data_IF_655456510646
#
_entry.id   IF_655456510646
#
_cell.length_a   1.000
_cell.length_b   1.000
_cell.length_c   1.000
_cell.angle_alpha   90.00
_cell.angle_beta   90.00
_cell.angle_gamma   90.00
#
_symmetry.space_group_name_H-M   'P 1'
#
loop_
_entity.id
_entity.type
_entity.pdbx_description
1 polymer ?
#
# COMPACT_ATOMS: atom_id res chain seq x y z
N UNK A 1 -28.84 -7.26 -24.44
CA UNK A 1 -28.28 -7.74 -23.11
C UNK A 1 -27.23 -6.90 -22.57
N UNK A 2 -26.95 -6.34 -21.32
CA UNK A 2 -25.43 -5.84 -21.41
C UNK A 2 -25.00 -6.75 -20.21
N UNK A 3 -23.76 -7.61 -21.16
CA UNK A 3 -22.97 -8.45 -19.90
C UNK A 3 -22.13 -7.21 -19.43
N UNK A 4 -21.51 -7.75 -18.45
CA UNK A 4 -19.97 -6.88 -17.46
C UNK A 4 -19.01 -7.88 -17.85
N UNK A 5 -17.99 -7.06 -19.06
CA UNK A 5 -16.91 -7.48 -19.30
C UNK A 5 -15.84 -7.81 -17.72
N UNK A 6 -15.76 -8.50 -17.51
CA UNK A 6 -15.03 -9.05 -15.91
C UNK A 6 -13.49 -8.55 -16.62
N UNK A 7 -13.26 -8.03 -17.37
CA UNK A 7 -11.87 -7.61 -17.42
C UNK A 7 -11.41 -6.87 -16.19
N UNK A 8 -10.62 -7.06 -15.52
CA UNK A 8 -10.10 -6.42 -14.17
C UNK A 8 -9.80 -4.88 -14.63
N UNK A 9 -8.78 -4.22 -16.29
CA UNK A 9 -8.66 -3.47 -16.46
C UNK A 9 -9.79 -2.39 -17.21
N UNK A 10 -11.06 -3.33 -17.30
CA UNK A 10 -12.24 -2.87 -18.36
C UNK A 10 -13.58 -3.20 -17.53
N UNK A 11 -13.72 -2.77 -16.20
CA UNK A 11 -14.74 -3.23 -15.52
C UNK A 11 -15.53 -2.16 -15.89
N UNK A 12 -16.74 -2.35 -17.02
CA UNK A 12 -17.65 -1.61 -17.54
C UNK A 12 -18.78 -2.56 -17.84
N UNK A 13 -19.99 -1.82 -17.50
CA UNK A 13 -21.33 -2.62 -18.20
C UNK A 13 -20.75 -2.13 -19.74
N UNK A 14 -21.43 -2.89 -20.46
CA UNK A 14 -21.31 -2.91 -21.35
C UNK A 14 -22.25 -2.47 -22.62
N UNK A 15 -23.34 -1.55 -21.96
CA UNK A 15 -24.42 -0.67 -22.07
C UNK A 15 -23.84 0.90 -21.55
N UNK A 16 -23.54 1.65 -22.10
CA UNK A 16 -23.44 2.88 -21.80
C UNK A 16 -23.86 3.84 -21.08
N UNK A 17 -25.55 3.24 -21.33
CA UNK A 17 -27.26 4.11 -20.39
C UNK A 17 -26.23 3.42 -19.08
N UNK A 18 -25.90 2.54 -19.11
CA UNK A 18 -26.29 1.37 -18.06
C UNK A 18 -25.18 2.38 -16.83
N UNK A 19 -23.87 1.81 -17.14
CA UNK A 19 -22.50 2.72 -16.93
C UNK A 19 -22.78 3.88 -16.71
N UNK A 20 -23.12 5.34 -17.17
CA UNK A 20 -24.03 6.72 -16.95
C UNK A 20 -25.00 6.44 -15.63
N UNK A 21 -25.91 5.50 -15.55
CA UNK A 21 -26.54 4.85 -14.23
C UNK A 21 -25.47 4.55 -12.91
N UNK A 22 -24.75 3.54 -13.50
CA UNK A 22 -23.55 3.36 -11.98
C UNK A 22 -22.82 4.19 -11.57
N UNK A 23 -22.83 4.97 -12.99
CA UNK A 23 -21.28 6.55 -12.49
C UNK A 23 -22.30 7.70 -11.38
N UNK A 24 -23.54 7.55 -12.30
CA UNK A 24 -24.43 9.02 -11.05
C UNK A 24 -24.75 8.16 -9.42
N UNK A 25 -25.38 6.84 -9.95
CA UNK A 25 -25.32 5.80 -8.48
C UNK A 25 -24.38 6.14 -7.44
N UNK A 26 -23.04 5.66 -7.67
CA UNK A 26 -22.01 5.46 -7.25
C UNK A 26 -21.24 7.08 -6.85
N UNK A 27 -21.33 8.10 -7.79
CA UNK A 27 -21.28 9.28 -7.05
C UNK A 27 -21.97 10.26 -6.32
N UNK A 28 -23.14 10.04 -6.06
CA UNK A 28 -24.30 10.81 -5.31
C UNK A 28 -24.43 9.96 -4.07
N UNK A 29 -24.16 8.44 -3.81
CA UNK A 29 -24.75 7.85 -2.49
C UNK A 29 -23.76 6.70 -1.83
N UNK A 30 -22.31 6.71 -2.58
CA UNK A 30 -21.00 6.24 -2.18
C UNK A 30 -19.98 7.13 -2.12
N UNK A 31 -19.36 7.61 -2.99
CA UNK A 31 -17.72 7.91 -3.25
C UNK A 31 -17.77 9.63 -2.46
N UNK A 32 -18.65 10.23 -2.16
CA UNK A 32 -18.69 11.55 -0.80
C UNK A 32 -18.61 11.40 0.41
N UNK A 33 -19.36 10.39 1.12
CA UNK A 33 -18.84 9.88 2.33
C UNK A 33 -17.83 9.08 2.76
N UNK A 34 -17.49 8.15 1.61
CA UNK A 34 -15.87 7.97 1.87
C UNK A 34 -15.08 8.66 1.59
N UNK A 35 -14.73 9.39 0.71
CA UNK A 35 -13.62 10.72 0.85
C UNK A 35 -13.38 11.09 1.88
N UNK A 36 -14.87 12.41 2.73
CA UNK A 36 -15.00 12.17 3.99
C UNK A 36 -14.46 11.46 5.25
N UNK A 37 -14.83 10.61 5.47
CA UNK A 37 -14.65 9.44 6.25
C UNK A 37 -12.97 9.32 6.22
N UNK A 38 -12.29 9.30 4.77
CA UNK A 38 -10.63 8.46 4.71
C UNK A 38 -10.35 10.31 5.07
N UNK A 39 -11.00 11.22 4.78
CA UNK A 39 -9.91 12.81 5.18
C UNK A 39 -9.75 12.92 6.30
N UNK A 40 -10.88 12.71 7.28
CA UNK A 40 -11.10 12.76 8.67
C UNK A 40 -9.96 11.43 8.77
N UNK A 41 -9.85 10.05 8.86
CA UNK A 41 -8.76 9.44 9.04
C UNK A 41 -7.30 9.75 8.60
N UNK A 42 -7.26 10.50 7.66
CA UNK A 42 -5.73 10.70 7.30
C UNK A 42 -5.77 12.03 8.18
N UNK A 43 -6.58 13.00 8.85
CA UNK A 43 -6.20 13.87 9.54
C UNK A 43 -6.41 13.64 10.42
N UNK A 44 -6.66 12.58 11.72
CA UNK A 44 -6.52 11.86 13.23
C UNK A 44 -5.12 11.49 12.84
N UNK A 45 -4.67 10.74 11.89
CA UNK A 45 -2.99 10.30 11.65
C UNK A 45 -2.08 11.23 11.73
N UNK A 46 -2.42 12.42 11.00
CA UNK A 46 -1.29 13.20 11.45
C UNK A 46 -1.74 14.45 11.92
N UNK A 47 -2.93 14.61 13.09
CA UNK A 47 -2.59 14.93 14.05
C UNK A 47 -2.13 14.01 15.42
N UNK A 48 -2.22 12.67 15.74
CA UNK A 48 -1.39 12.20 16.48
C UNK A 48 0.06 12.02 15.98
N UNK A 49 0.88 12.25 14.82
CA UNK A 49 1.76 12.14 14.45
C UNK A 49 2.77 13.37 14.67
N UNK A 50 1.80 14.74 15.14
CA UNK A 50 2.30 15.54 15.37
C UNK A 50 1.92 15.91 16.55
N UNK A 51 1.29 15.15 17.43
CA UNK A 51 1.64 15.13 18.75
C UNK A 51 2.60 14.51 19.72
N UNK A 52 2.54 13.05 18.81
CA UNK A 52 3.69 12.61 19.21
C UNK A 52 5.15 13.09 19.35
N UNK A 53 5.33 13.60 18.02
CA UNK A 53 7.10 14.48 17.82
C UNK A 53 6.79 15.65 18.60
N UNK A 54 5.78 16.33 19.31
CA UNK A 54 5.88 17.18 20.28
C UNK A 54 5.88 16.58 21.39
N UNK A 55 5.46 15.23 21.85
CA UNK A 55 6.10 15.09 23.19
C UNK A 55 7.38 14.20 23.03
N UNK A 56 7.86 14.44 21.71
CA UNK A 56 9.51 13.84 21.84
C UNK A 56 10.56 14.53 22.07
N UNK A 57 11.34 13.45 23.45
CA UNK A 57 12.62 14.50 23.97
C UNK A 57 13.93 14.90 23.27
N UNK A 58 13.67 13.96 22.21
CA UNK A 58 15.70 14.09 21.87
C UNK A 58 15.28 14.97 19.97
N UNK A 59 16.00 16.65 20.69
CA UNK A 59 15.42 17.36 19.37
C UNK A 59 16.24 17.31 18.29
N UNK A 60 17.39 16.84 18.02
CA UNK A 60 18.73 17.25 17.38
C UNK A 60 18.25 17.03 15.69
N UNK A 61 17.04 15.95 15.02
CA UNK A 61 16.20 16.25 13.80
C UNK A 61 15.09 16.30 14.05
N UNK A 62 14.50 17.00 15.43
CA UNK A 62 12.77 17.28 15.36
C UNK A 62 12.77 18.08 14.53
N UNK A 63 13.16 19.19 14.26
CA UNK A 63 12.02 20.30 13.25
C UNK A 63 11.84 20.10 11.85
N UNK A 64 12.76 18.90 11.38
CA UNK A 64 12.59 18.66 9.70
C UNK A 64 11.47 17.49 9.65
N UNK A 65 11.49 16.81 11.24
CA UNK A 65 10.12 16.22 10.77
C UNK A 65 9.01 16.56 10.93
N UNK A 66 8.72 17.05 11.99
CA UNK A 66 7.74 18.63 12.28
C UNK A 66 7.16 19.37 11.29
N UNK A 67 7.95 19.66 10.69
CA UNK A 67 7.88 20.11 9.58
C UNK A 67 6.75 19.40 7.88
N UNK A 68 7.48 17.92 8.01
CA UNK A 68 6.76 17.08 7.67
C UNK A 68 5.54 16.99 8.00
N UNK A 69 5.07 16.93 9.38
CA UNK A 69 3.54 16.28 9.61
C UNK A 69 2.80 17.54 9.38
N UNK A 70 3.53 19.03 9.55
CA UNK A 70 2.52 19.79 9.72
C UNK A 70 2.02 20.42 8.04
N UNK A 71 3.09 20.04 7.22
CA UNK A 71 2.82 20.21 5.93
C UNK A 71 1.45 19.18 5.04
N UNK A 72 2.38 17.73 5.84
CA UNK A 72 1.25 16.54 5.27
C UNK A 72 -0.10 16.90 6.19
N UNK A 73 -0.67 17.59 7.31
CA UNK A 73 -1.66 17.97 7.64
C UNK A 73 -2.33 19.46 6.96
N UNK A 74 -1.66 20.23 6.80
CA UNK A 74 -1.57 21.24 5.34
C UNK A 74 -2.68 20.63 4.17
N UNK A 75 -2.15 19.23 3.74
CA UNK A 75 -2.21 19.02 2.84
C UNK A 75 -3.80 18.05 2.67
N UNK A 76 -3.81 18.06 3.54
CA UNK A 76 -5.38 17.53 4.34
C UNK A 76 -6.13 18.47 4.35
N UNK A 77 -5.73 19.40 5.13
CA UNK A 77 -6.64 20.53 5.81
C UNK A 77 -7.11 21.27 3.79
N UNK A 78 -6.27 21.28 3.36
CA UNK A 78 -6.30 22.46 2.09
C UNK A 78 -7.29 20.95 1.46
N UNK A 79 -7.61 19.50 1.45
CA UNK A 79 -8.05 19.03 0.13
C UNK A 79 -9.86 18.94 0.95
N UNK A 80 -9.99 19.24 2.26
CA UNK A 80 -11.30 19.13 2.99
C UNK A 80 -11.62 21.00 2.67
N UNK A 81 -10.80 21.21 3.03
CA UNK A 81 -11.46 22.84 2.21
C UNK A 81 -11.76 22.88 0.70
N UNK A 82 -10.86 22.11 0.04
CA UNK A 82 -11.58 22.48 -1.40
C UNK A 82 -12.77 22.01 -1.95
N UNK A 83 -13.00 20.47 -0.98
CA UNK A 83 -14.28 19.59 -1.07
C UNK A 83 -15.15 20.78 -0.54
N UNK A 84 -15.60 21.45 0.64
CA UNK A 84 -16.34 21.98 1.01
C UNK A 84 -16.70 23.05 0.33
N UNK A 85 -15.74 24.09 -0.15
CA UNK A 85 -15.82 25.51 -1.32
C UNK A 85 -16.35 24.49 -2.47
N UNK A 86 -16.30 23.51 -3.06
CA UNK A 86 -16.69 23.07 -4.27
C UNK A 86 -18.21 22.43 -4.65
N UNK A 87 -18.44 21.84 -2.75
CA UNK A 87 -19.79 21.68 -2.68
C UNK A 87 -19.88 20.22 -3.15
N UNK A 88 -21.09 19.31 -2.83
CA UNK A 88 -20.89 17.81 -4.02
C UNK A 88 -20.53 17.96 -4.91
N UNK A 89 -21.16 18.55 -5.57
CA UNK A 89 -21.48 18.72 -7.07
C UNK A 89 -20.19 18.79 -7.85
N UNK A 90 -19.64 20.11 -7.55
CA UNK A 90 -18.37 20.68 -8.05
C UNK A 90 -17.11 19.78 -7.94
N UNK A 91 -17.23 18.78 -6.23
CA UNK A 91 -16.37 17.94 -5.92
C UNK A 91 -15.68 17.17 -6.96
N UNK A 92 -17.51 16.47 -6.86
CA UNK A 92 -17.46 14.94 -8.18
C UNK A 92 -16.79 15.29 -9.67
N UNK A 93 -17.46 16.94 -9.94
CA UNK A 93 -16.69 17.06 -11.36
C UNK A 93 -14.94 16.89 -11.36
N UNK A 94 -14.16 17.27 -10.56
CA UNK A 94 -12.89 17.59 -10.04
C UNK A 94 -12.07 16.09 -9.39
N UNK A 95 -13.27 15.23 -8.84
CA UNK A 95 -12.48 14.23 -7.83
C UNK A 95 -11.68 13.52 -8.02
N UNK A 96 -11.37 13.19 -9.47
CA UNK A 96 -9.87 12.71 -9.55
C UNK A 96 -8.84 13.16 -9.83
N UNK A 97 -9.08 14.56 -10.55
CA UNK A 97 -7.76 15.49 -10.45
C UNK A 97 -7.38 15.76 -9.37
N UNK A 98 -8.43 15.95 -8.34
CA UNK A 98 -7.90 16.50 -7.00
C UNK A 98 -7.35 15.31 -6.09
N UNK A 99 -8.03 14.03 -6.17
CA UNK A 99 -7.33 12.92 -5.60
C UNK A 99 -5.90 12.40 -5.93
N UNK A 100 -5.56 12.97 -7.26
CA UNK A 100 -4.19 12.69 -7.52
C UNK A 100 -3.33 13.43 -7.34
N UNK A 101 -3.60 14.77 -7.10
CA UNK A 101 -3.05 15.89 -6.71
C UNK A 101 -2.60 15.74 -5.30
N UNK A 102 -3.83 15.86 -4.08
CA UNK A 102 -3.56 15.02 -2.79
C UNK A 102 -2.64 13.91 -2.29
N UNK A 103 -3.45 13.17 -3.40
CA UNK A 103 -2.22 12.04 -2.94
C UNK A 103 -0.43 12.17 -3.24
N UNK A 104 -0.34 12.55 -4.44
CA UNK A 104 1.06 13.02 -4.77
C UNK A 104 1.76 14.08 -4.01
N UNK A 105 1.13 14.51 -3.10
CA UNK A 105 1.39 15.99 -2.47
C UNK A 105 2.00 15.04 -0.99
N UNK A 106 1.10 13.78 -0.93
CA UNK A 106 1.18 13.56 0.61
C UNK A 106 2.19 12.58 0.48
N UNK A 107 2.09 11.84 -0.77
CA UNK A 107 3.33 10.55 -0.84
C UNK A 107 4.22 11.52 -0.93
N UNK A 108 4.77 12.84 -1.02
CA UNK A 108 5.78 13.66 -1.36
C UNK A 108 6.47 14.16 -0.01
N UNK A 109 5.98 14.40 0.78
CA UNK A 109 5.90 14.56 2.10
C UNK A 109 5.80 13.37 2.79
N UNK A 110 5.04 12.46 2.60
CA UNK A 110 5.68 11.13 3.35
C UNK A 110 7.54 10.55 3.03
N UNK A 111 7.72 10.80 2.13
CA UNK A 111 8.83 10.02 1.50
C UNK A 111 9.73 11.10 1.95
N UNK A 112 9.78 11.75 2.42
CA UNK A 112 11.00 12.91 3.12
C UNK A 112 10.14 13.41 4.41
N UNK A 113 9.40 12.62 5.42
CA UNK A 113 8.92 12.65 6.21
C UNK A 113 9.40 11.76 7.07
N UNK A 114 8.95 10.73 6.53
CA UNK A 114 8.84 9.29 6.89
C UNK A 114 10.28 8.29 7.55
N UNK A 115 11.11 8.66 6.50
CA UNK A 115 12.30 8.29 6.68
C UNK A 115 13.42 8.41 7.77
N UNK A 116 12.63 9.75 7.94
CA UNK A 116 13.85 10.50 9.25
C UNK A 116 12.75 10.34 10.13
N UNK A 117 11.99 9.83 10.45
CA UNK A 117 11.11 9.68 11.52
C UNK A 117 11.53 7.98 12.56
N UNK A 118 11.51 7.45 11.25
CA UNK A 118 12.22 5.85 11.70
C UNK A 118 13.70 5.51 11.48
N UNK A 119 14.37 6.76 11.15
CA UNK A 119 15.95 6.90 11.20
C UNK A 119 16.06 6.16 12.88
N UNK A 120 15.61 5.20 13.56
CA UNK A 120 16.42 4.08 14.37
C UNK A 120 17.49 3.77 13.83
N UNK A 121 18.78 4.06 14.48
CA UNK A 121 20.25 3.43 14.04
C UNK A 121 19.53 1.52 14.16
N UNK A 122 19.40 1.07 12.92
CA UNK A 122 18.68 -0.23 12.94
C UNK A 122 19.81 -1.49 14.31
N UNK A 123 19.05 -1.65 14.97
CA UNK A 123 19.33 -2.55 16.10
C UNK A 123 19.58 -3.86 15.27
N UNK A 124 20.17 -4.31 16.25
CA UNK A 124 20.54 -5.99 16.25
C UNK A 124 19.01 -6.72 16.48
N UNK A 125 18.11 -6.55 15.26
CA UNK A 125 17.08 -7.20 15.82
C UNK A 125 16.10 -7.25 14.79
N UNK A 126 14.99 -8.70 14.48
CA UNK A 126 13.91 -8.37 12.94
C UNK A 126 13.30 -7.24 13.31
N UNK A 127 12.78 -7.25 14.74
CA UNK A 127 11.78 -6.22 14.89
C UNK A 127 11.82 -4.61 14.09
N UNK A 128 13.34 -4.10 14.13
CA UNK A 128 13.92 -2.98 13.82
C UNK A 128 13.77 -3.12 12.30
N UNK A 129 14.70 -4.33 11.42
CA UNK A 129 14.55 -4.75 9.99
C UNK A 129 13.33 -4.76 10.23
N UNK A 130 12.16 -4.99 9.85
CA UNK A 130 11.09 -4.44 9.83
C UNK A 130 10.27 -3.43 9.86
N UNK A 131 10.71 -2.65 10.86
CA UNK A 131 10.06 -1.24 11.03
C UNK A 131 10.81 -0.35 10.35
N UNK A 132 11.80 -0.94 9.66
CA UNK A 132 12.93 0.15 8.71
C UNK A 132 12.11 -0.61 7.25
N UNK A 133 11.92 -2.08 7.18
CA UNK A 133 11.29 -2.24 5.90
C UNK A 133 9.99 -1.83 5.62
N UNK A 134 9.16 -1.66 6.43
CA UNK A 134 8.05 -1.05 6.46
C UNK A 134 8.04 0.78 6.00
N UNK A 135 8.50 1.54 7.26
CA UNK A 135 8.36 2.82 7.22
C UNK A 135 9.42 3.32 6.65
N UNK A 136 10.89 2.34 6.51
CA UNK A 136 12.03 3.08 5.97
C UNK A 136 12.23 3.10 4.48
N UNK A 137 11.73 2.21 4.23
CA UNK A 137 11.62 1.53 2.43
C UNK A 137 10.36 2.43 2.01
N UNK A 138 9.30 2.95 2.82
CA UNK A 138 7.93 3.69 2.12
C UNK A 138 7.46 2.66 1.64
N UNK A 139 6.93 1.18 1.86
CA UNK A 139 6.09 0.25 1.37
C UNK A 139 4.76 0.41 2.30
N UNK A 140 4.34 1.30 3.64
CA UNK A 140 3.01 1.60 4.11
C UNK A 140 2.79 2.76 4.10
N UNK A 141 3.74 3.69 3.18
CA UNK A 141 3.33 5.14 2.71
C UNK A 141 2.63 4.78 1.55
N UNK A 142 2.91 4.16 0.54
CA UNK A 142 2.60 3.37 -0.72
C UNK A 142 1.32 2.89 -0.67
N UNK A 143 1.34 1.80 0.42
CA UNK A 143 -0.39 1.13 0.99
C UNK A 143 -1.29 1.49 1.54
N UNK A 144 -1.15 2.38 2.37
CA UNK A 144 -1.79 3.79 2.72
C UNK A 144 -2.11 4.87 1.59
N UNK A 145 -1.02 5.32 0.85
CA UNK A 145 -1.85 6.01 -0.33
C UNK A 145 -2.63 5.42 -1.42
N UNK A 146 -2.39 3.86 -1.33
CA UNK A 146 -3.45 3.17 -2.35
C UNK A 146 -4.70 2.80 -2.11
N UNK A 147 -5.01 3.02 -0.77
CA UNK A 147 -6.04 2.48 0.36
C UNK A 147 -7.13 3.70 0.28
N UNK A 148 -6.12 4.84 0.99
CA UNK A 148 -6.95 6.19 1.27
C UNK A 148 -7.35 6.61 0.75
N UNK A 149 -7.74 7.02 -1.00
CA UNK A 149 -8.78 7.51 -1.12
C UNK A 149 -8.40 7.16 -2.44
N UNK A 150 -9.80 6.27 -2.21
CA UNK A 150 -10.64 5.25 -3.87
C UNK A 150 -10.60 6.14 -5.25
N UNK A 151 -9.69 5.98 -6.36
CA UNK A 151 -9.69 6.49 -7.22
C UNK A 151 -10.56 5.25 -8.55
N UNK A 152 -11.42 5.65 -9.01
CA UNK A 152 -11.43 4.75 -10.08
C UNK A 152 -10.80 3.53 -10.44
N UNK A 153 -10.64 2.22 -10.74
CA UNK A 153 -9.70 1.08 -10.76
C UNK A 153 -8.89 1.26 -11.84
N UNK A 154 -9.00 1.73 -13.24
CA UNK A 154 -8.29 2.07 -14.45
C UNK A 154 -7.22 3.50 -13.90
N UNK A 155 -7.64 4.49 -13.23
CA UNK A 155 -6.49 5.53 -12.56
C UNK A 155 -5.92 5.29 -11.11
N UNK A 156 -6.65 4.19 -10.43
CA UNK A 156 -5.47 3.30 -9.53
C UNK A 156 -4.50 2.47 -9.94
N UNK A 157 -4.28 2.44 -10.98
CA UNK A 157 -3.59 1.31 -11.73
C UNK A 157 -2.27 2.12 -12.33
N UNK A 158 -2.95 3.30 -12.88
CA UNK A 158 -1.73 4.17 -13.18
C UNK A 158 -1.17 5.34 -12.22
N UNK A 159 -1.67 5.88 -11.26
CA UNK A 159 -1.45 6.04 -10.45
C UNK A 159 -0.22 5.32 -9.18
N UNK A 160 -0.70 4.08 -8.81
CA UNK A 160 -0.19 3.87 -7.65
C UNK A 160 1.45 2.57 -8.66
N UNK A 161 1.18 2.29 -9.90
CA UNK A 161 2.57 1.78 -10.38
C UNK A 161 3.48 2.89 -10.34
N UNK A 162 3.22 4.32 -10.68
CA UNK A 162 3.96 5.21 -10.77
C UNK A 162 4.36 5.48 -9.60
N UNK A 163 3.58 5.75 -8.19
CA UNK A 163 3.72 5.58 -7.21
C UNK A 163 4.45 5.00 -6.75
N UNK A 164 4.43 3.59 -6.56
CA UNK A 164 5.30 2.70 -6.55
C UNK A 164 6.73 2.76 -7.35
N UNK A 165 7.04 2.48 -8.55
CA UNK A 165 8.08 3.04 -9.26
C UNK A 165 8.98 4.25 -8.59
N UNK A 166 8.39 5.33 -8.33
CA UNK A 166 8.97 6.58 -7.82
C UNK A 166 9.13 6.21 -6.32
N UNK A 167 8.69 5.11 -5.66
CA UNK A 167 8.89 5.49 -4.51
C UNK A 167 10.54 4.27 -3.98
N UNK A 168 10.26 3.16 -4.71
CA UNK A 168 11.41 2.64 -5.27
C UNK A 168 12.21 3.27 -5.82
N UNK A 169 12.45 4.26 -6.68
CA UNK A 169 13.75 5.14 -7.22
C UNK A 169 14.16 5.82 -6.20
N UNK A 170 13.19 6.70 -5.21
CA UNK A 170 13.23 7.47 -4.32
C UNK A 170 14.01 6.84 -3.15
N UNK A 171 13.61 5.79 -2.38
CA UNK A 171 13.62 5.71 -0.89
C UNK A 171 14.27 4.21 -0.41
N UNK A 172 14.75 3.54 -1.86
CA UNK A 172 14.22 1.89 -2.26
C UNK A 172 16.14 1.64 -2.37
N UNK A 173 17.01 2.67 -2.83
CA UNK A 173 18.18 2.96 -2.79
C UNK A 173 18.67 3.33 -1.63
N UNK A 174 18.09 4.51 -1.07
CA UNK A 174 18.85 5.01 0.04
C UNK A 174 18.41 3.96 1.63
N UNK A 175 17.44 2.97 1.64
CA UNK A 175 17.02 2.10 2.56
C UNK A 175 18.17 1.01 2.44
N UNK A 176 18.40 0.46 1.26
CA UNK A 176 19.70 -0.57 0.74
C UNK A 176 20.84 0.03 1.83
N UNK A 177 21.54 1.10 1.38
CA UNK A 177 22.31 1.73 1.48
C UNK A 177 22.69 1.99 2.73
N UNK A 178 21.91 2.52 3.63
CA UNK A 178 21.75 2.39 5.28
C UNK A 178 21.79 0.80 5.56
N UNK A 179 20.65 0.12 5.47
CA UNK A 179 20.87 -1.33 5.98
C UNK A 179 21.97 -2.34 5.72
N UNK A 180 22.71 -1.98 4.75
CA UNK A 180 23.91 -2.67 4.44
C UNK A 180 25.19 -2.27 5.04
N UNK A 181 25.40 -1.13 5.51
CA UNK A 181 26.05 -0.35 6.36
C UNK A 181 26.17 -1.43 7.56
N UNK A 182 25.34 -1.40 8.34
CA UNK A 182 25.05 -2.17 9.54
C UNK A 182 25.52 -3.89 9.92
N UNK A 183 26.64 -4.22 10.05
CA UNK A 183 27.23 -5.76 10.08
C UNK A 183 25.81 -7.05 10.33
N UNK A 184 25.21 -6.53 11.59
CA UNK A 184 23.94 -7.10 12.10
C UNK A 184 22.57 -7.76 11.67
N UNK A 185 22.44 -6.23 10.81
CA UNK A 185 21.19 -6.09 10.15
C UNK A 185 21.76 -6.81 8.90
N UNK A 186 22.53 -7.12 8.44
CA UNK A 186 23.04 -7.53 7.27
C UNK A 186 23.00 -9.12 7.27
N UNK A 187 23.12 -9.36 8.29
CA UNK A 187 22.89 -11.31 8.22
C UNK A 187 21.70 -11.34 8.57
N UNK A 188 21.13 -10.98 9.26
CA UNK A 188 19.26 -10.70 9.06
C UNK A 188 18.73 -10.45 7.69
N UNK A 189 19.41 -9.72 6.74
CA UNK A 189 18.87 -9.37 5.70
C UNK A 189 18.90 -10.74 4.70
N UNK A 190 20.67 -11.23 4.92
CA UNK A 190 20.77 -12.14 3.81
C UNK A 190 20.22 -13.56 3.94
N UNK A 191 19.92 -13.53 5.42
CA UNK A 191 18.69 -15.16 5.56
C UNK A 191 17.09 -15.06 5.25
N UNK A 192 16.82 -13.48 5.16
CA UNK A 192 15.28 -12.91 5.13
C UNK A 192 15.51 -13.38 3.33
N UNK A 193 16.36 -12.67 2.71
CA UNK A 193 16.87 -13.28 1.39
C UNK A 193 16.52 -14.78 0.85
N UNK A 194 17.58 -15.44 1.79
CA UNK A 194 17.44 -16.65 1.03
C UNK A 194 16.07 -17.38 1.53
N UNK A 195 15.66 -17.10 2.33
CA UNK A 195 14.55 -17.70 3.20
C UNK A 195 13.07 -17.14 2.12
N UNK A 196 13.09 -16.12 1.68
CA UNK A 196 11.85 -15.65 0.56
C UNK A 196 12.45 -16.76 -0.72
N UNK A 197 13.62 -16.65 -1.07
CA UNK A 197 14.46 -17.51 -2.40
C UNK A 197 14.03 -18.97 -2.24
N UNK A 198 13.99 -19.68 -1.23
CA UNK A 198 13.80 -20.82 -0.71
C UNK A 198 11.99 -21.35 -0.93
N UNK A 199 11.18 -20.11 -0.76
CA UNK A 199 9.78 -20.01 -0.82
C UNK A 199 9.71 -19.76 -2.26
N UNK A 200 10.41 -18.76 -2.78
CA UNK A 200 9.76 -19.03 -4.40
C UNK A 200 10.26 -20.42 -5.01
N UNK A 201 11.28 -20.52 -5.39
CA UNK A 201 11.27 -22.14 -4.74
C UNK A 201 10.00 -22.87 -5.27
N UNK A 202 9.86 -23.17 -3.69
CA UNK A 202 9.42 -23.83 -3.42
C UNK A 202 7.03 -23.76 -4.13
N UNK A 203 6.78 -22.42 -4.02
CA UNK A 203 5.89 -21.80 -4.53
C UNK A 203 5.39 -21.75 -5.99
N UNK A 204 6.32 -20.97 -6.68
CA UNK A 204 6.50 -20.85 -8.13
C UNK A 204 7.25 -21.51 -8.88
N UNK A 205 8.14 -22.69 -8.34
CA UNK A 205 9.00 -23.62 -9.23
C UNK A 205 10.42 -22.58 -9.80
N UNK A 206 10.39 -21.44 -9.31
CA UNK A 206 11.78 -20.94 -9.68
C UNK A 206 12.44 -19.62 -8.56
N UNK A 207 13.69 -19.96 -8.13
CA UNK A 207 14.33 -18.92 -7.80
C UNK A 207 14.19 -17.36 -7.75
N UNK A 208 14.03 -16.48 -6.66
CA UNK A 208 13.57 -15.23 -7.16
C UNK A 208 14.82 -14.77 -8.20
N UNK A 209 16.46 -15.10 -7.88
CA UNK A 209 17.28 -14.92 -8.54
C UNK A 209 17.70 -16.02 -9.81
N UNK A 210 17.84 -15.72 -11.07
CA UNK A 210 18.63 -17.10 -12.25
C UNK A 210 20.18 -17.56 -11.52
N UNK A 211 20.83 -16.76 -11.19
CA UNK A 211 22.22 -16.67 -10.88
C UNK A 211 22.44 -16.38 -9.48
N UNK A 212 23.15 -17.59 -8.62
CA UNK A 212 23.33 -17.46 -7.23
C UNK A 212 24.55 -16.86 -6.94
N UNK A 213 25.89 -16.47 -8.15
CA UNK A 213 26.84 -16.05 -7.99
C UNK A 213 26.60 -14.58 -8.32
N UNK A 214 25.51 -13.82 -8.16
CA UNK A 214 25.43 -12.49 -8.37
C UNK A 214 24.91 -11.91 -6.70
N UNK A 215 24.95 -12.67 -6.08
CA UNK A 215 24.77 -12.28 -4.76
C UNK A 215 26.19 -12.64 -4.16
N UNK A 216 27.03 -12.92 -4.77
CA UNK A 216 28.26 -12.94 -4.11
C UNK A 216 29.08 -11.62 -4.93
N UNK A 217 28.71 -11.02 -5.72
CA UNK A 217 28.88 -9.92 -6.66
C UNK A 217 28.24 -8.62 -6.40
N UNK A 218 27.25 -8.33 -5.70
CA UNK A 218 26.40 -7.18 -5.29
C UNK A 218 25.53 -7.72 -4.36
N UNK A 219 25.52 -7.34 -3.12
CA UNK A 219 24.18 -7.95 -2.14
C UNK A 219 23.00 -6.30 -2.00
N UNK A 220 23.97 -5.30 -2.26
CA UNK A 220 23.38 -4.31 -3.13
C UNK A 220 21.90 -4.61 -3.95
N UNK A 221 22.14 -5.28 -4.92
CA UNK A 221 21.10 -5.89 -5.77
C UNK A 221 19.93 -6.90 -5.24
N UNK A 222 20.27 -7.43 -4.69
CA UNK A 222 19.28 -8.43 -3.49
C UNK A 222 18.57 -7.37 -2.78
N UNK A 223 19.09 -7.01 -1.36
CA UNK A 223 18.30 -5.81 -1.41
C UNK A 223 17.79 -5.37 -2.09
N UNK A 224 17.86 -4.29 -2.90
CA UNK A 224 17.09 -3.65 -3.76
C UNK A 224 15.46 -4.57 -4.33
N UNK A 225 16.52 -5.85 -4.65
CA UNK A 225 15.31 -6.84 -5.09
C UNK A 225 14.22 -7.42 -3.96
N UNK A 226 14.45 -7.55 -3.19
CA UNK A 226 13.31 -7.62 -1.89
C UNK A 226 12.43 -6.52 -1.87
N UNK A 227 12.98 -5.22 -1.91
CA UNK A 227 12.42 -3.89 -1.23
C UNK A 227 11.73 -3.62 -2.66
N UNK A 228 12.30 -3.92 -3.69
CA UNK A 228 11.05 -4.07 -5.24
C UNK A 228 9.75 -5.30 -4.70
N UNK A 229 9.94 -6.65 -4.35
CA UNK A 229 8.83 -7.48 -4.54
C UNK A 229 8.36 -6.82 -3.32
N UNK A 230 8.87 -6.64 -2.16
CA UNK A 230 7.62 -6.03 -0.81
C UNK A 230 6.63 -4.70 -1.22
N UNK A 231 7.20 -3.94 -1.90
CA UNK A 231 6.55 -2.62 -2.54
C UNK A 231 5.34 -3.47 -3.61
N UNK A 232 6.04 -4.34 -4.74
CA UNK A 232 4.88 -4.97 -5.72
C UNK A 232 3.92 -5.67 -4.91
N UNK A 233 3.92 -6.72 -3.73
CA UNK A 233 3.42 -7.16 -3.15
C UNK A 233 2.05 -6.55 -2.58
N UNK A 234 2.72 -5.18 -1.35
CA UNK A 234 2.23 -4.84 -0.43
C UNK A 234 1.90 -3.57 -0.80
N UNK A 235 2.91 -2.62 -1.22
CA UNK A 235 2.26 -1.58 -2.16
C UNK A 235 1.34 -1.71 -3.70
N UNK A 236 1.48 -2.20 -4.14
CA UNK A 236 0.62 -2.73 -5.46
C UNK A 236 -0.43 -3.86 -5.40
N UNK A 237 -0.28 -5.18 -5.35
CA UNK A 237 -0.97 -5.84 -6.07
C UNK A 237 -1.93 -6.19 -5.17
N UNK A 238 -1.96 -6.22 -3.33
CA UNK A 238 -2.76 -6.14 -2.23
C UNK A 238 -3.97 -5.34 -2.55
N UNK A 239 -3.34 -3.82 -2.30
CA UNK A 239 -4.53 -2.90 -2.33
C UNK A 239 -5.31 -2.78 -3.69
N UNK A 240 -4.71 -3.32 -5.04
CA UNK A 240 -5.45 -3.25 -6.59
C UNK A 240 -6.33 -4.45 -5.88
N UNK A 241 -6.10 -5.68 -5.65
CA UNK A 241 -6.56 -6.69 -5.25
C UNK A 241 -8.28 -6.39 -4.35
N UNK A 242 -7.61 -5.54 -3.61
CA UNK A 242 -8.67 -5.13 -2.44
C UNK A 242 -10.18 -4.48 -3.31
N UNK A 243 -9.30 -2.97 -3.96
CA UNK A 243 -9.90 -1.93 -4.26
C UNK A 243 -11.03 -3.17 -5.75
N UNK A 244 -10.36 -3.50 -6.55
CA UNK A 244 -10.50 -4.69 -7.61
C UNK A 244 -11.90 -5.18 -7.16
N UNK A 245 -11.82 -6.15 -5.88
CA UNK A 245 -13.05 -6.93 -5.24
C UNK A 245 -13.94 -5.49 -4.99
N UNK A 246 -13.56 -5.21 -4.49
CA UNK A 246 -14.68 -3.59 -3.46
C UNK A 246 -15.52 -2.57 -4.71
N UNK A 247 -14.72 -2.69 -6.01
CA UNK A 247 -15.20 -2.53 -7.16
C UNK A 247 -16.18 -3.09 -7.77
N UNK A 248 -15.66 -4.70 -7.55
CA UNK A 248 -17.07 -5.84 -8.30
C UNK A 248 -18.13 -5.67 -7.29
N UNK A 249 -17.82 -5.51 -6.41
CA UNK A 249 -19.28 -5.55 -5.30
C UNK A 249 -20.40 -4.42 -5.18
N UNK A 250 -19.38 -3.04 -5.23
CA UNK A 250 -20.24 -1.99 -6.22
C UNK A 250 -21.14 -2.08 -6.99
N UNK A 251 -20.47 -3.08 -8.46
CA UNK A 251 -21.24 -3.20 -9.74
C UNK A 251 -22.13 -4.62 -9.47
N UNK A 252 -21.89 -5.21 -8.16
CA UNK A 252 -22.98 -6.08 -8.19
C UNK A 252 -24.07 -5.70 -7.18
N UNK A 253 -24.04 -4.54 -6.72
CA UNK A 253 -25.57 -4.26 -5.38
C UNK A 253 -25.82 -3.26 -6.39
N UNK A 254 -25.33 -2.49 -7.34
CA UNK A 254 -25.96 -1.54 -8.65
C UNK A 254 -26.73 -2.48 -9.34
N UNK A 255 -26.11 -3.79 -9.93
CA UNK A 255 -26.72 -4.51 -10.67
C UNK A 255 -28.46 -5.27 -10.01
N UNK A 256 -28.01 -5.80 -8.93
CA UNK A 256 -29.24 -6.13 -7.86
C UNK A 256 -30.06 -5.00 -7.86
N UNK A 257 -30.15 -3.84 -7.52
CA UNK A 257 -31.01 -2.80 -7.55
C UNK A 257 -31.63 -2.59 -8.67
N UNK A 258 -30.74 -2.49 -9.77
CA UNK A 258 -31.46 -2.52 -11.12
C UNK A 258 -32.28 -3.64 -11.27
N UNK A 259 -32.05 -4.69 -11.08
CA UNK A 259 -32.74 -5.63 -11.18
C UNK A 259 -34.50 -5.67 -10.75
N UNK A 260 -34.36 -4.73 -10.02
CA UNK A 260 -35.62 -4.10 -9.32
C UNK A 260 -36.81 -3.49 -10.08
N UNK A 261 -36.06 -2.87 -10.71
CA UNK A 261 -36.43 -1.91 -11.65
C UNK A 261 -37.22 -2.88 -12.58
N UNK A 262 -38.40 -2.72 -13.31
CA UNK A 262 -38.82 -3.24 -14.70
C UNK A 262 -38.19 -2.70 -15.82
N UNK A 263 -37.74 -1.90 -15.81
CA UNK A 263 -36.95 -1.12 -16.89
C UNK A 263 -35.97 -1.76 -17.42
N UNK A 264 -35.11 -2.34 -16.45
CA UNK A 264 -33.38 -2.83 -16.11
C UNK A 264 -33.84 -4.38 -15.77
N UNK A 265 -34.38 -5.05 -16.07
CA UNK A 265 -35.03 -6.24 -15.54
C UNK A 265 -33.85 -7.52 -16.39
N UNK A 266 -33.58 -6.78 -16.94
CA UNK A 266 -32.53 -7.90 -18.17
C UNK A 266 -31.09 -7.49 -18.43
N UNK A 267 -30.65 -6.62 -16.83
CA UNK A 267 -29.48 -6.50 -16.88
C UNK A 267 -29.10 -7.97 -16.08
N UNK A 268 -27.90 -8.42 -16.37
CA UNK A 268 -27.39 -9.91 -15.39
C UNK A 268 -26.07 -9.39 -15.09
N UNK A 269 -25.63 -10.00 -13.60
CA UNK A 269 -23.94 -10.08 -13.75
C UNK A 269 -23.39 -11.49 -13.88
N UNK A 270 -22.49 -11.73 -14.57
CA UNK A 270 -21.81 -13.04 -14.69
C UNK A 270 -20.94 -13.09 -13.31
N UNK A 271 -21.14 -13.82 -12.51
CA UNK A 271 -19.93 -14.26 -11.82
C UNK A 271 -19.09 -15.26 -11.67
N UNK A 272 -19.07 -15.97 -12.29
CA UNK A 272 -18.04 -17.33 -13.14
C UNK A 272 -16.88 -16.68 -12.49
N UNK A 273 -16.23 -15.51 -13.49
CA UNK A 273 -14.93 -15.65 -13.09
C UNK A 273 -14.42 -14.49 -12.44
N UNK A 274 -15.48 -14.35 -10.71
CA UNK A 274 -15.36 -13.55 -10.07
C UNK A 274 -14.13 -14.60 -8.57
N UNK A 275 -12.41 -14.18 -8.34
CA UNK A 275 -12.39 -14.81 -7.18
C UNK A 275 -13.09 -14.63 -5.71
N UNK A 276 -13.06 -15.52 -5.29
CA UNK A 276 -13.83 -15.73 -4.01
C UNK A 276 -13.08 -14.39 -2.91
N UNK A 277 -13.66 -13.52 -2.19
CA UNK A 277 -12.99 -12.33 -1.76
C UNK A 277 -12.33 -12.93 -0.52
N UNK A 278 -12.62 -13.65 -0.13
CA UNK A 278 -12.30 -14.35 1.86
C UNK A 278 -10.74 -15.16 1.10
N UNK A 279 -11.04 -15.91 0.09
CA UNK A 279 -9.92 -17.00 -0.77
C UNK A 279 -8.88 -15.96 -0.81
N UNK A 280 -9.46 -14.96 -1.53
CA UNK A 280 -7.87 -14.40 -2.27
C UNK A 280 -7.49 -13.25 -0.78
N UNK A 281 -8.11 -12.56 0.19
CA UNK A 281 -8.11 -12.15 1.42
C UNK A 281 -6.94 -12.97 1.99
N UNK A 282 -7.33 -14.08 2.31
CA UNK A 282 -6.80 -15.18 2.77
C UNK A 282 -5.89 -15.54 2.27
N UNK A 283 -5.23 -15.68 0.90
CA UNK A 283 -4.05 -15.92 0.45
C UNK A 283 -3.14 -15.24 0.52
N UNK A 284 -4.14 -13.58 0.54
CA UNK A 284 -2.92 -12.49 0.52
C UNK A 284 -1.95 -12.34 2.00
N UNK A 285 -3.55 -12.73 3.00
CA UNK A 285 -3.11 -12.60 4.78
C UNK A 285 -2.53 -13.82 5.17
N UNK A 286 -2.39 -15.41 4.45
CA UNK A 286 -1.49 -16.56 4.78
C UNK A 286 0.05 -15.81 3.78
N UNK A 287 -0.21 -15.23 2.55
CA UNK A 287 1.31 -14.76 2.81
C UNK A 287 1.72 -13.73 3.32
N UNK A 288 1.28 -12.84 4.02
CA UNK A 288 1.29 -11.89 4.68
C UNK A 288 1.65 -12.46 6.26
N UNK A 289 0.98 -13.66 6.29
CA UNK A 289 0.93 -14.31 7.73
C UNK A 289 2.26 -15.61 7.67
N UNK A 290 2.63 -16.04 6.30
CA UNK A 290 3.89 -17.17 6.17
C UNK A 290 5.04 -16.21 6.31
N UNK A 291 4.84 -14.85 5.74
CA UNK A 291 6.32 -13.48 5.83
C UNK A 291 6.27 -13.24 7.77
N UNK A 292 5.36 -13.10 8.25
CA UNK A 292 4.66 -12.47 9.62
C UNK A 292 5.87 -14.08 10.59
N UNK A 293 5.27 -15.09 10.40
CA UNK A 293 5.22 -16.49 10.95
C UNK A 293 7.11 -17.01 10.48
N UNK A 294 7.70 -17.28 9.48
CA UNK A 294 8.71 -16.87 8.93
C UNK A 294 9.80 -15.86 9.66
N UNK A 295 9.04 -15.00 9.96
CA UNK A 295 9.96 -13.92 10.93
C UNK A 295 9.61 -13.85 12.28
N UNK A 296 8.72 -14.12 12.82
CA UNK A 296 8.96 -14.78 14.24
C UNK A 296 9.36 -15.83 14.44
N UNK A 297 9.80 -16.86 13.70
CA UNK A 297 10.94 -18.25 13.70
C UNK A 297 11.93 -17.38 13.44
N UNK A 298 12.34 -16.70 12.59
CA UNK A 298 13.63 -16.04 12.51
C UNK A 298 13.87 -15.18 14.01
N UNK A 299 12.75 -14.75 15.10
CA UNK A 299 12.95 -14.11 16.02
C UNK A 299 13.56 -15.13 17.20
N UNK A 300 12.76 -16.26 17.60
CA UNK A 300 12.74 -17.35 18.21
C UNK A 300 13.75 -18.63 18.11
N UNK A 301 14.38 -18.73 16.49
CA UNK A 301 15.03 -19.79 16.55
C UNK A 301 16.40 -19.59 15.79
N UNK A 302 16.88 -18.20 16.06
CA UNK A 302 18.08 -17.76 15.39
C UNK A 302 19.06 -19.34 16.37
N UNK A 303 20.16 -19.73 15.29
CA UNK A 303 20.69 -21.23 16.12
C UNK A 303 22.24 -19.68 16.42
N UNK A 304 22.22 -19.55 17.44
CA UNK A 304 23.28 -18.72 17.87
C UNK A 304 22.43 -17.84 19.24
N UNK A 305 21.63 -17.17 19.36
CA UNK A 305 21.18 -16.33 20.83
C UNK A 305 20.95 -16.87 22.27
N UNK A 306 20.99 -18.30 22.07
CA UNK A 306 21.64 -19.28 23.51
C UNK A 306 22.24 -19.42 24.21
N UNK A 307 23.50 -19.50 22.47
CA UNK A 307 25.09 -20.35 23.29
C UNK A 307 25.73 -18.86 24.14
N UNK A 308 25.16 -17.33 24.48
CA UNK A 308 26.02 -16.59 24.51
C UNK A 308 25.44 -15.69 25.72
N UNK A 309 24.62 -17.06 26.85
CA UNK A 309 23.84 -16.44 27.93
C UNK A 309 23.86 -17.18 28.91
N UNK A 310 25.45 -18.31 28.97
CA UNK A 310 25.72 -19.23 29.57
C UNK A 310 27.27 -19.45 29.71
N UNK A 311 27.86 -18.09 29.69
CA UNK A 311 29.00 -17.79 30.38
C UNK A 311 29.44 -16.24 30.80
N UNK A 312 28.51 -15.86 31.88
CA UNK A 312 28.95 -15.22 33.44
C UNK A 312 28.27 -15.89 34.62
#
# INVERSE_FOLDING_TARGET
MGSILIHPLLLSFSNAEVEDQYVRFRTLRTLTPVDVYFLCLNFVLHAAFVALELLRTDRRDGTSCLVAVVLGLAVVLLQGGLMLYLGEVGWMKLRTSSIILFRSLRTIVSVYGVPRRVREAPSVGATSLFKNLFFGSGTLIVAWNACGMPLLFKHHLVVQSTGVALMVFLAGRRFCANTLENPGVRELFDYLWKTLDDLMVLVAGAPITSDAELLLTSRRAACFQVVVLVHMCLGFLVPTLVLWQLELQSRRSFAASMTANPMWGHVRFDDSGVPDLGRTIVVCLLGLAGIWTMVTDLVFNIPGQVSRRVEL
#
